data_IF_623909129898
#
_entry.id   IF_623909129898
#
_cell.length_a   1.000
_cell.length_b   1.000
_cell.length_c   1.000
_cell.angle_alpha   90.00
_cell.angle_beta   90.00
_cell.angle_gamma   90.00
#
_symmetry.space_group_name_H-M   'P 1'
#
loop_
_entity.id
_entity.type
_entity.pdbx_description
1 polymer ?
#
# COMPACT_ATOMS: atom_id res chain seq x y z
N UNK A 1 -23.11 0.10 -31.03
CA UNK A 1 -22.35 -0.33 -30.04
C UNK A 1 -22.57 -0.46 -28.38
N UNK A 2 -22.38 -1.51 -27.75
CA UNK A 2 -22.95 -1.87 -26.29
C UNK A 2 -21.97 -1.28 -25.09
N UNK A 3 -21.83 -0.02 -24.74
CA UNK A 3 -21.15 -0.10 -23.88
C UNK A 3 -21.01 -0.75 -22.33
N UNK A 4 -20.15 -2.06 -22.88
CA UNK A 4 -20.09 -2.77 -21.36
C UNK A 4 -19.88 -2.37 -20.14
N UNK A 5 -18.83 -1.39 -20.05
CA UNK A 5 -18.32 -1.19 -18.77
C UNK A 5 -18.60 0.60 -18.39
N UNK A 6 -19.68 0.62 -18.12
CA UNK A 6 -19.94 2.63 -18.05
C UNK A 6 -20.79 2.56 -16.52
N UNK A 7 -20.58 3.64 -15.90
CA UNK A 7 -21.10 3.57 -14.82
C UNK A 7 -21.98 4.97 -15.39
N UNK A 8 -23.26 4.59 -15.10
CA UNK A 8 -24.50 5.72 -14.96
C UNK A 8 -25.76 5.65 -13.76
N UNK A 9 -24.96 4.77 -13.23
CA UNK A 9 -25.94 5.55 -11.62
C UNK A 9 -25.42 4.87 -10.79
N UNK A 10 -24.57 4.32 -10.33
CA UNK A 10 -23.26 4.27 -9.47
C UNK A 10 -22.17 5.30 -10.02
N UNK A 11 -21.75 5.81 -9.15
CA UNK A 11 -20.91 7.04 -8.93
C UNK A 11 -19.25 5.79 -9.25
N UNK A 12 -18.14 6.70 -9.99
CA UNK A 12 -16.85 6.02 -9.87
C UNK A 12 -16.72 6.05 -8.68
N UNK A 13 -15.15 5.20 -8.38
CA UNK A 13 -14.70 4.67 -7.13
C UNK A 13 -12.92 5.64 -7.08
N UNK A 14 -12.88 5.54 -6.21
CA UNK A 14 -11.67 7.26 -5.86
C UNK A 14 -10.16 6.39 -7.14
N UNK A 15 -9.89 7.67 -7.84
CA UNK A 15 -8.96 7.37 -8.33
C UNK A 15 -7.06 6.93 -7.95
N UNK A 16 -6.43 6.99 -9.38
CA UNK A 16 -5.58 6.93 -8.70
C UNK A 16 -4.33 7.60 -7.82
N UNK A 17 -4.48 8.82 -8.60
CA UNK A 17 -3.95 10.19 -8.33
C UNK A 17 -4.11 10.07 -6.26
N UNK A 18 -5.54 9.82 -6.16
CA UNK A 18 -5.80 10.12 -4.87
C UNK A 18 -5.34 8.50 -4.22
N UNK A 19 -5.46 7.92 -4.85
CA UNK A 19 -4.42 6.52 -4.17
C UNK A 19 -2.93 7.05 -3.87
N UNK A 20 -2.00 7.48 -4.43
CA UNK A 20 -1.08 8.14 -4.67
C UNK A 20 -0.62 8.93 -3.15
N UNK A 21 -1.62 10.21 -3.40
CA UNK A 21 -1.82 10.82 -2.16
C UNK A 21 -1.83 10.63 -0.95
N UNK A 22 -2.73 9.59 -0.77
CA UNK A 22 -3.13 8.65 0.57
C UNK A 22 -2.27 7.69 1.02
N UNK A 23 -1.20 7.01 -0.10
CA UNK A 23 -0.31 5.86 0.28
C UNK A 23 1.32 6.58 0.59
N UNK A 24 1.01 8.04 0.43
CA UNK A 24 2.52 8.85 0.48
C UNK A 24 2.27 10.18 1.92
N UNK A 25 0.99 9.68 2.15
CA UNK A 25 0.87 11.34 3.34
C UNK A 25 1.47 11.52 4.21
N UNK A 26 1.79 10.45 4.97
CA UNK A 26 2.58 10.49 6.32
C UNK A 26 4.32 9.88 6.22
N UNK A 27 4.87 9.97 5.20
CA UNK A 27 5.64 9.39 4.88
C UNK A 27 6.84 10.47 4.98
N UNK A 28 6.45 11.93 5.43
CA UNK A 28 7.38 12.91 5.12
C UNK A 28 7.81 13.51 4.02
N UNK A 29 7.04 12.92 2.84
CA UNK A 29 7.72 13.65 1.34
C UNK A 29 6.82 14.79 1.06
N UNK A 30 6.59 15.19 0.01
CA UNK A 30 5.87 16.58 -0.80
C UNK A 30 5.25 15.68 -1.61
N UNK A 31 3.89 15.70 -2.03
CA UNK A 31 3.28 14.74 -2.93
C UNK A 31 2.58 15.92 -3.81
N UNK A 32 3.04 16.15 -5.41
CA UNK A 32 2.87 17.11 -6.27
C UNK A 32 1.67 16.57 -7.69
N UNK A 33 0.61 16.86 -7.28
CA UNK A 33 -0.27 16.58 -8.54
C UNK A 33 -0.36 17.88 -9.29
N UNK A 34 0.28 17.15 -10.65
CA UNK A 34 0.10 18.14 -12.10
C UNK A 34 -1.58 17.82 -12.58
N UNK A 35 -1.92 19.12 -12.32
CA UNK A 35 -3.33 19.31 -12.42
C UNK A 35 -4.01 20.65 -12.35
N UNK A 36 -5.08 21.14 -12.93
CA UNK A 36 -5.72 22.37 -13.11
C UNK A 36 -6.18 22.71 -11.59
N UNK A 37 -6.20 22.32 -10.55
CA UNK A 37 -6.49 21.92 -9.40
C UNK A 37 -8.07 22.22 -9.28
N UNK A 38 -8.94 21.44 -10.05
CA UNK A 38 -10.34 21.70 -9.98
C UNK A 38 -11.13 20.43 -9.18
N UNK A 39 -10.72 19.24 -9.62
CA UNK A 39 -11.24 18.05 -9.16
C UNK A 39 -10.45 17.90 -8.44
N UNK A 40 -8.98 17.29 -7.97
CA UNK A 40 -7.85 16.97 -6.93
C UNK A 40 -7.93 18.20 -5.93
N UNK A 41 -8.43 18.95 -5.92
CA UNK A 41 -8.76 20.12 -4.32
C UNK A 41 -9.45 19.68 -3.57
N UNK A 42 -10.36 18.79 -4.48
CA UNK A 42 -11.10 18.56 -3.30
C UNK A 42 -10.74 16.83 -2.40
N UNK A 43 -9.51 16.24 -2.54
CA UNK A 43 -9.20 15.28 -1.97
C UNK A 43 -8.46 16.10 -0.60
N UNK A 44 -7.62 17.00 -1.29
CA UNK A 44 -7.07 18.24 -0.06
C UNK A 44 -7.84 18.35 1.32
N UNK A 45 -9.01 18.84 0.68
CA UNK A 45 -10.16 19.85 1.62
C UNK A 45 -10.73 18.80 2.09
N UNK A 46 -11.41 17.66 1.86
CA UNK A 46 -12.78 16.97 2.31
C UNK A 46 -12.17 14.70 2.55
N UNK A 47 -11.74 14.65 1.26
CA UNK A 47 -11.53 13.24 1.08
C UNK A 47 -10.48 12.72 1.89
N UNK A 48 -9.57 13.14 1.96
CA UNK A 48 -8.16 12.87 2.72
C UNK A 48 -8.46 12.82 4.25
N UNK A 49 -8.57 11.17 5.25
CA UNK A 49 -9.78 11.28 6.10
C UNK A 49 -8.64 12.00 8.05
N UNK A 50 -6.82 11.66 7.09
CA UNK A 50 -6.20 12.40 8.08
C UNK A 50 -5.79 13.94 8.39
N UNK A 51 -6.80 14.75 7.20
CA UNK A 51 -6.35 16.10 6.34
C UNK A 51 -6.57 17.21 8.20
N UNK A 52 -7.33 16.56 9.22
CA UNK A 52 -7.68 17.60 10.26
C UNK A 52 -6.78 16.96 11.49
N UNK A 53 -5.81 16.16 11.41
CA UNK A 53 -5.31 15.78 12.49
C UNK A 53 -3.78 15.56 12.16
N UNK A 54 -3.40 15.45 10.61
CA UNK A 54 -2.28 15.35 10.38
C UNK A 54 -1.57 16.18 9.08
N UNK A 55 -0.58 16.81 9.31
CA UNK A 55 0.16 17.72 8.68
C UNK A 55 0.67 17.19 7.68
N UNK A 56 0.38 17.33 6.25
CA UNK A 56 0.85 16.93 4.95
C UNK A 56 1.11 17.88 4.09
N UNK A 57 3.00 17.46 3.32
CA UNK A 57 2.77 18.57 2.21
C UNK A 57 2.42 17.92 0.83
N UNK A 58 1.05 18.32 0.42
CA UNK A 58 0.60 17.82 -0.76
C UNK A 58 0.10 19.21 -1.63
N UNK A 59 0.41 19.29 -3.10
CA UNK A 59 0.61 20.36 -3.49
C UNK A 59 -0.10 20.18 -4.95
N UNK A 60 -0.66 20.82 -5.39
CA UNK A 60 -1.37 21.05 -6.91
C UNK A 60 -0.80 22.20 -7.43
N UNK A 61 -0.28 21.97 -9.14
CA UNK A 61 0.43 22.86 -9.65
C UNK A 61 -0.48 24.05 -10.39
N UNK A 62 -1.66 23.57 -10.21
CA UNK A 62 -2.41 24.85 -10.62
C UNK A 62 -2.36 25.08 -12.23
N UNK A 63 -2.49 24.11 -13.23
CA UNK A 63 -2.00 24.06 -14.57
C UNK A 63 -3.08 25.09 -15.09
N UNK A 64 -2.69 25.90 -15.81
CA UNK A 64 -3.71 26.95 -16.64
C UNK A 64 -3.49 26.42 -18.10
N UNK A 65 -5.07 26.65 -18.77
CA UNK A 65 -5.22 26.08 -19.65
C UNK A 65 -3.97 26.63 -20.90
N UNK A 66 -3.53 28.08 -20.61
CA UNK A 66 -2.26 28.22 -21.46
C UNK A 66 -1.13 27.57 -21.21
N UNK A 67 -1.16 27.06 -20.00
CA UNK A 67 -0.29 26.09 -20.03
C UNK A 67 -0.09 24.32 -20.28
N UNK A 68 -1.10 24.29 -20.12
CA UNK A 68 -1.89 22.74 -20.89
C UNK A 68 -1.63 22.71 -22.54
N UNK A 69 -1.68 23.95 -23.27
CA UNK A 69 -2.22 24.00 -24.45
C UNK A 69 -0.29 24.28 -25.26
N UNK A 70 0.30 25.26 -24.23
CA UNK A 70 1.81 25.32 -24.83
C UNK A 70 3.24 24.50 -24.14
N UNK A 71 2.77 23.85 -22.90
CA UNK A 71 3.57 23.24 -22.40
C UNK A 71 4.22 24.15 -21.38
N UNK A 72 4.54 24.35 -20.10
CA UNK A 72 5.55 24.89 -19.24
C UNK A 72 5.98 24.05 -17.99
N UNK A 73 6.53 23.03 -18.26
CA UNK A 73 7.55 22.07 -17.43
C UNK A 73 8.22 23.05 -16.65
N UNK A 74 8.87 23.93 -17.54
CA UNK A 74 9.61 25.24 -16.81
C UNK A 74 9.37 25.99 -15.41
N UNK A 75 7.96 26.29 -15.62
CA UNK A 75 7.03 26.65 -14.22
C UNK A 75 6.74 25.75 -13.04
N UNK A 76 6.52 24.30 -13.50
CA UNK A 76 6.12 23.41 -12.96
C UNK A 76 7.92 23.11 -11.46
N UNK A 77 8.43 22.85 -12.88
CA UNK A 77 10.00 22.54 -11.98
C UNK A 77 10.51 23.57 -11.05
N UNK A 78 10.46 25.24 -11.72
CA UNK A 78 10.66 26.29 -10.62
C UNK A 78 9.46 26.06 -9.50
N UNK A 79 8.60 26.29 -9.70
CA UNK A 79 7.52 26.73 -8.52
C UNK A 79 7.74 25.13 -7.59
N UNK A 80 8.10 23.95 -7.85
CA UNK A 80 8.10 22.85 -7.10
C UNK A 80 9.68 22.74 -6.32
N UNK A 81 10.53 23.57 -7.37
CA UNK A 81 11.85 23.69 -6.56
C UNK A 81 11.92 24.93 -5.19
N UNK A 82 11.39 25.71 -5.77
CA UNK A 82 10.81 27.07 -4.78
C UNK A 82 10.22 26.60 -3.31
N UNK A 83 9.08 25.72 -3.52
CA UNK A 83 8.67 24.83 -2.24
C UNK A 83 9.33 24.06 -1.88
N UNK A 84 10.27 22.93 -2.67
CA UNK A 84 11.08 22.08 -1.42
C UNK A 84 11.78 22.81 -0.91
N UNK A 85 12.97 23.71 -1.18
CA UNK A 85 13.81 24.66 -0.55
C UNK A 85 13.45 25.38 0.40
N UNK A 86 12.29 25.79 0.63
CA UNK A 86 11.37 26.51 2.16
C UNK A 86 11.07 25.29 2.97
N UNK A 87 9.75 24.14 2.47
CA UNK A 87 9.85 23.49 3.13
C UNK A 87 10.81 21.78 3.81
N UNK A 88 11.48 21.79 2.88
CA UNK A 88 13.05 21.12 3.35
C UNK A 88 11.86 19.17 3.57
N UNK A 89 11.10 19.16 2.18
CA UNK A 89 10.96 17.46 2.13
C UNK A 89 11.95 16.28 2.32
N UNK A 90 11.53 15.23 2.86
CA UNK A 90 12.14 13.70 2.70
C UNK A 90 12.25 13.42 1.48
N UNK A 91 11.50 13.63 0.95
CA UNK A 91 11.68 13.51 -0.92
C UNK A 91 10.17 14.00 -1.83
N UNK A 92 9.97 13.98 -2.83
CA UNK A 92 9.20 14.71 -3.65
C UNK A 92 8.81 13.71 -4.67
N UNK A 93 7.33 13.77 -4.88
CA UNK A 93 6.66 12.52 -5.69
C UNK A 93 5.70 13.28 -6.87
N UNK A 94 6.16 13.03 -7.62
CA UNK A 94 5.24 13.80 -8.45
C UNK A 94 4.21 12.70 -9.43
N UNK A 95 2.75 13.14 -9.30
CA UNK A 95 1.57 12.33 -9.98
C UNK A 95 1.10 13.11 -10.88
N UNK A 96 0.42 12.81 -11.97
CA UNK A 96 -0.27 13.13 -13.00
C UNK A 96 -1.99 13.01 -12.90
N UNK A 97 -2.70 14.17 -13.70
CA UNK A 97 -3.86 13.93 -14.22
C UNK A 97 -4.31 13.96 -15.36
N UNK A 98 -5.26 13.64 -15.82
CA UNK A 98 -5.84 13.09 -17.25
C UNK A 98 -5.42 14.44 -18.18
N UNK A 99 -5.51 15.54 -17.70
CA UNK A 99 -5.37 16.76 -18.75
C UNK A 99 -3.10 16.88 -18.92
N UNK A 100 -2.38 16.55 -18.08
CA UNK A 100 -1.11 16.60 -18.55
C UNK A 100 -0.89 14.95 -18.89
N UNK A 101 -1.69 13.92 -18.88
CA UNK A 101 -1.47 13.07 -19.32
C UNK A 101 -1.82 12.87 -21.25
N UNK A 102 -2.85 13.58 -21.61
CA UNK A 102 -3.01 13.82 -22.39
C UNK A 102 -2.37 14.58 -23.48
N UNK A 103 -1.47 15.47 -22.43
CA UNK A 103 -0.41 16.24 -23.34
C UNK A 103 0.94 15.77 -23.56
N UNK A 104 1.32 14.28 -22.91
CA UNK A 104 2.37 13.53 -23.21
C UNK A 104 3.44 14.17 -22.41
N UNK A 105 3.02 14.68 -21.42
CA UNK A 105 3.93 15.38 -19.93
C UNK A 105 4.96 13.84 -19.52
N UNK A 106 6.52 14.61 -19.47
CA UNK A 106 7.00 13.62 -19.10
C UNK A 106 7.74 13.68 -17.97
N UNK A 107 6.74 13.30 -16.93
CA UNK A 107 7.04 13.04 -15.22
C UNK A 107 9.00 12.83 -14.75
N UNK A 108 8.83 11.52 -15.33
CA UNK A 108 10.04 11.48 -15.39
C UNK A 108 11.84 12.35 -15.50
N UNK A 109 11.49 13.01 -16.96
CA UNK A 109 12.22 14.47 -17.14
C UNK A 109 12.07 15.07 -15.88
N UNK A 110 10.75 15.45 -15.96
CA UNK A 110 10.49 16.33 -14.76
C UNK A 110 11.43 16.27 -13.55
N UNK A 111 10.79 15.04 -13.17
CA UNK A 111 11.50 14.83 -11.70
C UNK A 111 12.54 14.97 -11.64
N UNK A 112 13.47 14.31 -12.66
CA UNK A 112 14.60 14.26 -12.77
C UNK A 112 15.29 15.87 -12.38
N UNK A 113 15.13 16.96 -13.43
CA UNK A 113 15.30 18.14 -13.20
C UNK A 113 14.98 19.16 -11.92
N UNK A 114 14.07 18.38 -11.29
CA UNK A 114 13.80 19.18 -9.63
C UNK A 114 14.63 18.31 -8.85
N UNK A 115 14.94 17.22 -9.11
CA UNK A 115 16.32 16.43 -8.46
C UNK A 115 17.42 17.46 -8.42
N UNK A 116 17.88 17.30 -9.60
CA UNK A 116 18.95 18.24 -10.00
C UNK A 116 19.28 19.77 -9.56
N UNK A 117 18.19 20.33 -9.38
CA UNK A 117 18.30 21.53 -8.84
C UNK A 117 17.91 21.55 -7.42
N UNK A 118 17.17 21.11 -6.40
CA UNK A 118 16.43 21.21 -5.28
C UNK A 118 17.76 20.24 -4.22
N UNK A 119 18.40 19.43 -5.28
CA UNK A 119 19.15 18.15 -4.42
C UNK A 119 18.14 17.46 -3.61
N UNK A 120 17.37 16.95 -3.77
CA UNK A 120 15.82 16.02 -2.66
C UNK A 120 15.90 15.34 -3.88
N UNK A 121 15.91 13.87 -3.11
CA UNK A 121 15.36 12.51 -3.74
C UNK A 121 14.23 13.18 -4.71
N UNK A 122 13.72 12.79 -5.67
CA UNK A 122 12.61 12.98 -6.37
C UNK A 122 12.10 12.44 -7.31
N UNK A 123 10.68 11.55 -7.50
CA UNK A 123 10.21 10.56 -8.60
C UNK A 123 9.20 10.93 -8.56
N UNK A 124 8.74 10.34 -10.44
CA UNK A 124 7.45 10.07 -10.50
C UNK A 124 6.88 8.86 -10.23
N UNK A 125 5.36 8.71 -10.09
CA UNK A 125 4.43 8.08 -10.18
C UNK A 125 3.46 8.71 -11.57
N UNK A 126 3.50 7.48 -12.35
CA UNK A 126 2.49 7.55 -13.61
C UNK A 126 0.99 6.91 -13.59
N UNK A 127 0.25 8.39 -13.13
CA UNK A 127 -1.12 8.17 -13.07
C UNK A 127 -1.60 9.40 -14.30
N UNK A 128 -3.06 8.74 -14.25
CA UNK A 128 -3.73 9.49 -15.27
C UNK A 128 -5.21 9.68 -14.89
N UNK A 129 -6.07 9.76 -14.00
CA UNK A 129 -6.76 9.23 -13.26
C UNK A 129 -8.11 8.60 -14.02
N UNK A 130 -7.40 7.97 -15.07
CA UNK A 130 -8.70 6.66 -15.14
C UNK A 130 -8.55 5.12 -14.68
N UNK A 131 -7.49 5.28 -13.49
CA UNK A 131 -7.14 3.77 -13.13
C UNK A 131 -7.90 4.31 -11.66
N UNK A 132 -8.25 2.93 -10.60
CA UNK A 132 -8.61 2.95 -9.80
C UNK A 132 -7.12 3.24 -8.30
N UNK A 133 -7.69 3.56 -7.52
CA UNK A 133 -6.57 4.18 -5.91
C UNK A 133 -5.98 2.86 -5.99
N UNK A 134 -5.84 1.29 -6.23
CA UNK A 134 -5.33 0.45 -5.62
C UNK A 134 -4.19 0.48 -6.49
N UNK A 135 -4.02 0.79 -7.81
CA UNK A 135 -3.05 1.20 -8.59
C UNK A 135 -2.26 1.99 -8.62
N UNK A 136 -2.81 3.42 -8.12
CA UNK A 136 -2.08 4.37 -8.12
C UNK A 136 -1.02 4.14 -6.80
N UNK A 137 -1.85 4.27 -5.47
CA UNK A 137 -1.06 3.62 -4.17
C UNK A 137 -0.33 2.59 -4.02
N UNK A 138 -0.33 1.56 -4.93
CA UNK A 138 0.67 0.40 -4.98
C UNK A 138 1.76 0.90 -5.88
N UNK A 139 1.69 1.46 -6.94
CA UNK A 139 2.68 2.24 -7.63
C UNK A 139 3.91 2.63 -7.09
N UNK A 140 3.19 3.75 -6.05
CA UNK A 140 3.42 4.96 -5.46
C UNK A 140 4.16 3.83 -4.26
N UNK A 141 3.90 3.20 -3.23
CA UNK A 141 4.55 2.52 -2.41
C UNK A 141 5.71 2.03 -2.94
N UNK A 142 6.05 1.67 -4.45
CA UNK A 142 6.64 0.77 -5.06
C UNK A 142 7.97 1.63 -5.23
N UNK A 143 7.55 2.55 -5.82
CA UNK A 143 7.99 3.46 -6.54
C UNK A 143 9.39 4.34 -5.36
N UNK A 144 8.36 4.72 -3.93
CA UNK A 144 8.97 5.33 -2.77
C UNK A 144 10.39 4.12 -2.18
N UNK A 145 9.71 2.90 -2.47
CA UNK A 145 10.67 1.72 -1.88
C UNK A 145 12.32 1.25 -2.85
N UNK A 146 11.86 1.73 -4.21
CA UNK A 146 13.00 2.09 -5.18
C UNK A 146 13.74 3.31 -4.82
N UNK A 147 12.91 4.39 -4.59
CA UNK A 147 14.02 5.29 -5.07
C UNK A 147 14.78 5.82 -3.71
N UNK A 148 13.62 5.67 -2.42
CA UNK A 148 13.79 6.15 -1.10
C UNK A 148 14.15 5.49 -0.34
N UNK A 149 13.93 4.16 -0.09
CA UNK A 149 13.91 3.47 0.83
C UNK A 149 15.00 2.32 0.35
N UNK A 150 15.50 2.04 -0.65
CA UNK A 150 16.32 1.24 -0.97
C UNK A 150 17.85 1.42 -0.67
N UNK A 151 18.22 2.52 -1.19
CA UNK A 151 20.12 3.55 -0.03
C UNK A 151 19.82 3.00 1.24
N UNK A 152 18.99 3.67 2.05
CA UNK A 152 17.96 3.02 3.24
C UNK A 152 18.39 1.71 3.99
N UNK A 153 18.05 0.65 3.21
CA UNK A 153 18.14 -0.59 3.58
C UNK A 153 19.14 -1.25 3.57
N UNK A 154 19.47 -1.18 2.43
CA UNK A 154 21.72 -1.61 1.53
C UNK A 154 21.92 -1.00 2.85
N UNK A 155 22.14 0.10 3.42
CA UNK A 155 23.23 0.23 4.72
C UNK A 155 22.85 -0.57 5.94
N UNK A 156 21.81 -0.53 6.18
CA UNK A 156 20.93 -1.33 7.10
C UNK A 156 21.42 -2.55 7.34
N UNK A 157 21.59 -3.71 5.74
CA UNK A 157 22.09 -4.81 6.07
C UNK A 157 23.78 -4.80 5.48
N UNK A 158 24.52 -4.38 5.13
CA UNK A 158 25.83 -3.76 5.53
C UNK A 158 26.06 -3.79 6.55
N UNK A 159 25.36 -2.88 7.30
CA UNK A 159 26.04 -3.00 8.45
C UNK A 159 25.55 -4.38 9.86
N UNK A 160 24.71 -4.49 9.07
CA UNK A 160 24.25 -6.24 9.85
C UNK A 160 25.45 -7.20 9.50
N UNK A 161 25.79 -7.32 8.11
CA UNK A 161 26.44 -8.27 8.13
C UNK A 161 28.51 -7.78 8.51
N UNK A 162 28.60 -6.57 8.55
CA UNK A 162 29.89 -6.10 9.39
C UNK A 162 29.68 -6.68 10.77
N UNK A 163 28.74 -6.37 11.72
CA UNK A 163 28.67 -6.88 13.10
C UNK A 163 29.02 -8.84 13.26
N UNK A 164 28.41 -9.17 12.17
CA UNK A 164 28.46 -10.79 11.70
C UNK A 164 29.54 -11.22 11.54
N UNK A 165 30.72 -10.39 10.94
CA UNK A 165 32.30 -10.29 11.03
C UNK A 165 31.41 -11.29 9.15
N UNK A 166 30.65 -11.13 8.52
CA UNK A 166 30.71 -11.56 7.26
C UNK A 166 32.04 -10.92 6.21
N UNK A 167 32.79 -11.14 5.28
CA UNK A 167 33.91 -10.52 4.58
C UNK A 167 33.07 -9.90 3.55
N UNK A 168 32.98 -8.46 3.80
CA UNK A 168 32.01 -7.42 2.83
C UNK A 168 32.18 -7.93 1.12
N UNK A 169 33.40 -8.31 0.63
CA UNK A 169 33.95 -8.54 -0.63
C UNK A 169 32.85 -9.36 -1.34
N UNK A 170 31.80 -10.38 -0.42
CA UNK A 170 31.02 -11.78 -0.74
C UNK A 170 29.38 -11.14 -0.88
N UNK A 171 29.33 -10.20 0.05
CA UNK A 171 27.75 -9.56 0.51
C UNK A 171 28.21 -8.45 -0.90
N UNK A 172 29.10 -8.23 -0.95
CA UNK A 172 28.56 -6.96 -2.52
C UNK A 172 28.69 -7.17 -4.19
N UNK A 173 28.80 -8.68 -3.80
CA UNK A 173 28.69 -9.50 -5.19
C UNK A 173 27.24 -9.65 -5.66
N UNK A 174 26.39 -9.31 -4.42
CA UNK A 174 24.78 -9.42 -4.61
C UNK A 174 24.66 -7.72 -4.91
N UNK A 175 24.78 -6.85 -4.34
CA UNK A 175 24.68 -5.52 -4.12
C UNK A 175 25.38 -4.68 -5.41
N UNK A 176 24.25 -4.46 -6.59
CA UNK A 176 24.76 -3.68 -8.06
C UNK A 176 26.26 -2.94 -7.68
N UNK A 177 26.86 -2.95 -9.04
CA UNK A 177 28.19 -2.79 -9.25
C UNK A 177 28.37 -1.29 -9.19
N UNK A 178 27.15 -0.60 -9.53
CA UNK A 178 27.00 1.16 -9.71
C UNK A 178 27.04 1.29 -8.48
N UNK A 179 26.85 0.74 -7.07
CA UNK A 179 26.95 1.80 -5.87
C UNK A 179 28.67 1.64 -5.30
N UNK A 180 29.24 0.95 -5.74
CA UNK A 180 30.48 0.85 -5.00
C UNK A 180 31.76 1.47 -6.29
N UNK A 181 31.14 1.69 -7.53
CA UNK A 181 31.89 2.87 -8.28
C UNK A 181 31.82 4.42 -8.02
N UNK A 182 30.43 4.70 -7.29
CA UNK A 182 29.79 5.99 -7.24
C UNK A 182 31.18 6.61 -5.51
N UNK A 183 31.08 5.37 -5.01
CA UNK A 183 31.69 6.05 -3.68
C UNK A 183 33.46 5.95 -4.09
N UNK A 184 34.33 5.24 -4.50
CA UNK A 184 35.39 5.03 -4.90
C UNK A 184 35.73 6.22 -5.83
N UNK A 185 34.92 6.84 -6.99
CA UNK A 185 35.35 8.22 -7.41
C UNK A 185 35.30 9.47 -6.66
N UNK A 186 34.19 9.54 -5.50
CA UNK A 186 34.14 10.34 -4.13
C UNK A 186 34.89 10.82 -3.74
N UNK A 187 35.55 9.45 -3.07
CA UNK A 187 37.26 9.61 -2.46
C UNK A 187 38.17 10.24 -3.52
N UNK A 188 38.51 10.05 -4.79
CA UNK A 188 39.85 10.22 -5.34
C UNK A 188 39.75 11.87 -5.46
N UNK A 189 38.33 12.45 -5.60
CA UNK A 189 38.36 13.77 -5.98
C UNK A 189 38.19 14.96 -4.49
N UNK A 190 38.40 14.24 -3.55
CA UNK A 190 38.73 14.93 -2.38
C UNK A 190 39.92 15.43 -1.73
N UNK A 191 40.95 14.64 -2.69
CA UNK A 191 42.29 14.48 -1.73
C UNK A 191 43.29 15.82 -3.13
N UNK A 192 42.80 16.79 -3.73
CA UNK A 192 43.18 17.66 -4.79
C UNK A 192 42.69 19.16 -4.68
N UNK A 193 41.90 19.90 -3.36
CA UNK A 193 41.21 21.13 -3.37
C UNK A 193 41.99 20.95 -1.42
N UNK A 194 42.42 21.58 -1.38
CA UNK A 194 43.08 22.34 -0.08
C UNK A 194 42.03 23.53 -0.17
N UNK A 195 41.55 24.15 0.82
CA UNK A 195 41.16 25.76 1.33
C UNK A 195 39.26 25.31 0.85
N UNK A 196 38.72 24.78 2.00
CA UNK A 196 37.26 25.18 2.20
C UNK A 196 36.59 24.67 3.42
N UNK A 197 35.48 24.91 4.33
CA UNK A 197 35.14 25.08 5.75
C UNK A 197 35.01 23.80 5.70
N UNK A 198 35.14 22.68 6.81
CA UNK A 198 34.81 21.08 7.19
C UNK A 198 33.91 21.64 7.84
N UNK A 199 32.62 21.26 7.37
CA UNK A 199 31.52 21.04 8.06
C UNK A 199 31.56 19.65 8.95
N UNK A 200 31.50 20.28 9.99
CA UNK A 200 31.36 19.14 11.45
C UNK A 200 30.11 18.57 10.99
N UNK A 201 30.18 16.75 10.71
CA UNK A 201 29.22 16.08 11.04
C UNK A 201 28.73 16.03 12.29
N UNK A 202 27.30 16.53 12.61
CA UNK A 202 27.30 16.21 14.15
C UNK A 202 27.38 14.80 14.72
N UNK A 203 27.63 14.49 15.62
CA UNK A 203 27.86 13.29 16.23
C UNK A 203 26.78 12.56 17.09
N UNK A 204 26.05 13.20 17.13
CA UNK A 204 24.35 12.86 17.63
C UNK A 204 23.93 11.51 16.91
N UNK A 205 24.40 11.30 15.81
CA UNK A 205 23.89 9.45 15.31
C UNK A 205 24.78 8.38 16.38
N UNK A 206 25.43 8.50 17.28
CA UNK A 206 25.93 7.61 18.16
C UNK A 206 24.66 7.43 19.57
N UNK A 207 24.06 8.49 19.97
CA UNK A 207 23.54 8.73 21.21
C UNK A 207 21.97 7.70 20.80
N UNK A 208 21.57 8.13 19.51
CA UNK A 208 20.03 7.52 19.32
C UNK A 208 20.00 6.36 18.98
N UNK A 209 21.69 5.80 18.32
CA UNK A 209 21.58 3.94 18.57
C UNK A 209 21.87 3.29 19.66
N UNK A 210 22.70 4.36 20.41
CA UNK A 210 22.32 3.54 21.89
C UNK A 210 21.23 3.24 22.79
N UNK A 211 20.22 4.54 22.41
CA UNK A 211 18.83 3.89 23.08
C UNK A 211 17.91 3.44 22.58
N UNK A 212 18.37 2.77 21.62
CA UNK A 212 17.49 2.30 20.43
C UNK A 212 17.97 0.73 20.68
N UNK A 213 19.16 0.67 20.92
CA UNK A 213 19.77 -0.89 21.58
C UNK A 213 19.15 -1.78 22.44
N UNK A 214 18.39 -0.91 23.79
CA UNK A 214 17.61 -1.51 24.60
C UNK A 214 16.75 -1.98 24.45
N UNK A 215 16.01 -1.81 23.11
CA UNK A 215 14.52 -2.12 22.65
C UNK A 215 14.64 -3.87 21.86
N UNK A 216 15.80 -4.28 21.35
CA UNK A 216 15.54 -5.37 20.77
C UNK A 216 17.05 -5.64 21.43
N UNK A 217 17.14 -6.93 22.02
CA UNK A 217 17.93 -8.15 22.63
C UNK A 217 19.12 -8.06 21.64
N UNK A 218 20.22 -7.90 21.90
CA UNK A 218 21.47 -7.64 20.96
C UNK A 218 22.13 -9.39 20.24
N UNK A 219 21.36 -9.82 20.37
CA UNK A 219 21.56 -11.83 19.88
C UNK A 219 20.14 -12.04 19.33
N UNK A 220 20.49 -11.71 17.45
CA UNK A 220 19.25 -11.79 16.30
C UNK A 220 19.87 -13.79 16.24
N UNK A 221 19.90 -14.77 17.11
CA UNK A 221 20.29 -15.51 16.78
C UNK A 221 19.46 -16.73 16.28
N UNK A 222 19.11 -17.10 14.89
CA UNK A 222 18.26 -17.87 14.07
C UNK A 222 17.74 -19.29 14.26
N UNK A 223 18.88 -19.77 15.67
CA UNK A 223 18.95 -21.20 16.18
C UNK A 223 18.14 -21.09 17.41
N UNK A 224 17.81 -20.21 17.56
CA UNK A 224 16.71 -20.20 18.97
C UNK A 224 15.60 -20.86 18.62
N UNK A 225 15.19 -21.56 19.02
CA UNK A 225 13.93 -22.33 18.50
C UNK A 225 12.56 -20.99 19.71
N UNK A 226 12.98 -20.67 19.95
CA UNK A 226 11.51 -19.90 21.09
C UNK A 226 11.65 -18.11 19.67
N UNK A 227 12.19 -18.28 19.27
CA UNK A 227 12.26 -17.38 17.98
C UNK A 227 10.78 -16.94 17.72
N UNK A 228 10.29 -15.31 18.05
CA UNK A 228 9.18 -14.57 17.92
C UNK A 228 9.54 -14.56 16.05
N UNK A 229 8.41 -14.41 15.08
CA UNK A 229 8.54 -13.94 13.97
C UNK A 229 8.22 -12.40 14.20
N UNK A 230 9.03 -11.21 13.10
CA UNK A 230 8.57 -10.45 13.03
C UNK A 230 8.50 -10.17 11.11
N UNK A 231 7.46 -9.59 11.65
CA UNK A 231 6.99 -8.96 10.38
C UNK A 231 6.84 -7.53 10.29
N UNK A 232 6.71 -6.98 8.80
CA UNK A 232 6.27 -5.59 8.24
C UNK A 232 4.66 -5.31 7.66
N UNK A 233 3.77 -4.52 8.13
CA UNK A 233 2.42 -4.29 7.82
C UNK A 233 2.96 -3.29 6.00
N UNK A 234 1.98 -4.25 4.88
CA UNK A 234 2.15 -3.55 3.94
C UNK A 234 0.59 -2.57 3.74
N UNK A 235 0.33 -1.82 2.86
CA UNK A 235 -0.50 -1.40 2.59
C UNK A 235 -2.03 -1.19 3.17
N UNK A 236 -1.68 -0.31 4.97
CA UNK A 236 -2.73 -0.19 5.44
C UNK A 236 -2.89 1.38 5.21
N UNK A 237 -3.35 1.93 3.78
CA UNK A 237 -4.12 2.95 3.39
C UNK A 237 -5.34 3.42 4.26
N UNK A 238 -5.71 4.59 4.86
CA UNK A 238 -7.16 4.72 4.83
C UNK A 238 -8.17 4.76 3.81
N UNK A 239 -7.74 4.53 2.67
CA UNK A 239 -8.41 4.47 1.64
C UNK A 239 -9.19 2.74 2.28
N UNK A 240 -8.36 1.67 2.69
CA UNK A 240 -8.88 0.60 2.81
C UNK A 240 -9.55 0.34 4.70
N UNK A 241 -8.98 1.08 5.36
CA UNK A 241 -9.07 1.11 6.39
C UNK A 241 -8.86 2.84 7.53
N UNK A 242 -10.31 3.06 6.87
CA UNK A 242 -10.60 4.30 7.22
C UNK A 242 -11.29 4.60 8.73
N UNK A 243 -11.26 3.55 9.33
CA UNK A 243 -11.61 3.87 10.93
C UNK A 243 -10.24 4.03 11.52
N UNK A 244 -9.94 4.96 12.18
CA UNK A 244 -9.14 5.38 13.22
C UNK A 244 -8.19 3.82 14.21
N UNK A 245 -9.45 3.48 14.64
CA UNK A 245 -9.17 2.02 15.44
C UNK A 245 -8.75 1.07 14.85
N UNK A 246 -9.27 0.82 13.60
CA UNK A 246 -8.59 -0.43 12.81
C UNK A 246 -7.37 -0.66 12.45
N UNK A 247 -6.48 0.16 12.16
CA UNK A 247 -4.75 -0.31 12.17
C UNK A 247 -4.50 -0.89 13.68
N UNK A 248 -4.89 -0.02 14.69
CA UNK A 248 -4.36 -0.54 16.11
C UNK A 248 -5.19 -2.19 16.44
N UNK A 249 -6.42 -2.02 15.82
CA UNK A 249 -7.39 -3.26 16.21
C UNK A 249 -6.40 -4.17 15.18
N UNK A 250 -6.05 -4.29 14.35
CA UNK A 250 -5.45 -5.03 13.41
C UNK A 250 -4.12 -5.39 13.71
N UNK A 251 -3.02 -4.33 14.21
CA UNK A 251 -2.00 -5.12 15.22
C UNK A 251 -1.71 -5.60 16.28
N UNK A 252 -3.12 -5.18 17.30
CA UNK A 252 -3.53 -5.85 18.63
C UNK A 252 -4.19 -7.32 18.00
N UNK A 253 -3.87 -7.56 17.29
CA UNK A 253 -4.85 -8.97 16.74
C UNK A 253 -3.65 -9.72 16.39
N UNK A 254 -3.00 -9.57 15.75
CA UNK A 254 -1.43 -9.86 15.87
C UNK A 254 -0.87 -10.19 16.38
N UNK A 255 -0.33 -9.04 17.32
CA UNK A 255 0.15 -8.77 18.60
C UNK A 255 -0.44 -10.11 19.50
N UNK A 256 -1.47 -10.29 20.17
CA UNK A 256 -2.35 -11.20 20.92
C UNK A 256 -1.79 -12.75 20.53
N UNK A 257 -1.23 -12.81 19.18
CA UNK A 257 -1.14 -14.24 18.89
C UNK A 257 0.60 -14.29 18.52
N UNK A 258 1.49 -13.50 19.63
CA UNK A 258 2.98 -13.85 19.05
C UNK A 258 3.40 -13.07 17.91
N UNK A 259 2.75 -12.38 16.99
CA UNK A 259 3.58 -11.94 15.98
C UNK A 259 3.91 -10.75 16.20
N UNK A 260 5.65 -9.93 16.32
CA UNK A 260 5.53 -9.00 16.30
C UNK A 260 5.93 -7.99 14.88
N UNK A 261 5.81 -6.67 15.44
CA UNK A 261 5.13 -5.85 13.93
C UNK A 261 6.57 -4.91 14.20
N UNK A 262 7.36 -4.75 12.90
CA UNK A 262 8.47 -4.04 12.84
C UNK A 262 8.37 -2.74 11.86
N UNK A 263 7.96 -2.80 11.46
CA UNK A 263 6.81 -1.54 10.50
C UNK A 263 5.80 -1.62 9.86
N UNK A 264 5.07 -0.38 9.70
CA UNK A 264 3.92 -0.44 8.55
C UNK A 264 3.83 0.59 8.33
N UNK A 265 3.84 0.59 6.55
CA UNK A 265 3.62 1.46 5.79
C UNK A 265 2.44 1.59 5.11
N UNK A 266 1.83 3.51 4.78
CA UNK A 266 0.98 3.97 4.59
C UNK A 266 -0.36 4.09 6.33
N UNK A 267 0.20 3.62 7.20
CA UNK A 267 -0.69 3.84 8.52
C UNK A 267 0.53 4.24 9.40
N UNK A 268 0.59 5.69 9.99
CA UNK A 268 1.10 5.84 11.18
C UNK A 268 0.87 5.34 12.69
N UNK A 269 -0.47 5.46 12.93
CA UNK A 269 -0.59 5.19 14.35
C UNK A 269 0.28 5.95 15.29
N UNK A 270 0.92 7.28 15.14
CA UNK A 270 1.91 7.35 15.85
C UNK A 270 3.45 6.97 15.66
N UNK A 271 3.64 6.03 14.70
CA UNK A 271 4.96 5.11 14.34
C UNK A 271 6.15 6.31 13.65
N UNK A 272 7.56 5.93 13.80
CA UNK A 272 8.29 7.20 13.27
C UNK A 272 8.80 6.73 12.16
N UNK A 273 8.71 7.55 11.01
CA UNK A 273 8.87 7.18 9.88
C UNK A 273 10.49 6.30 9.51
N UNK A 274 11.56 7.21 10.74
CA UNK A 274 12.91 6.84 10.09
C UNK A 274 12.59 5.00 10.76
N UNK A 275 11.74 4.16 11.55
CA UNK A 275 11.70 2.85 11.64
C UNK A 275 11.99 1.91 10.33
N UNK A 276 11.08 2.48 9.29
CA UNK A 276 10.94 2.08 8.03
C UNK A 276 11.85 1.55 7.30
N UNK A 277 13.60 2.65 7.71
CA UNK A 277 14.74 1.69 7.45
C UNK A 277 15.39 0.53 7.66
N UNK A 278 14.13 -0.20 9.01
CA UNK A 278 14.72 -1.76 9.32
C UNK A 278 13.96 -2.57 8.95
N UNK A 279 12.62 -2.22 8.06
CA UNK A 279 11.92 -3.02 7.43
C UNK A 279 12.74 -4.15 6.74
N UNK A 280 14.06 -4.14 6.37
CA UNK A 280 14.64 -5.11 5.79
C UNK A 280 14.99 -6.27 6.24
N UNK A 281 14.48 -5.79 7.72
CA UNK A 281 15.17 -7.12 8.80
C UNK A 281 13.61 -7.94 8.94
N UNK A 282 13.15 -7.67 8.59
CA UNK A 282 11.75 -8.63 9.01
C UNK A 282 12.01 -9.78 8.57
N UNK A 283 10.77 -11.07 8.80
CA UNK A 283 11.07 -12.22 8.53
C UNK A 283 10.18 -12.65 7.45
N UNK A 284 8.45 -11.77 7.34
CA UNK A 284 8.07 -11.82 6.39
C UNK A 284 7.12 -10.58 6.79
N UNK A 285 6.40 -9.99 5.03
CA UNK A 285 5.76 -9.21 4.59
C UNK A 285 4.35 -9.52 4.87
N UNK A 286 3.65 -8.76 5.89
CA UNK A 286 2.13 -8.98 5.76
C UNK A 286 1.37 -7.71 4.87
N UNK A 287 0.93 -8.28 3.57
CA UNK A 287 -0.08 -7.29 2.62
C UNK A 287 -1.77 -7.58 2.95
N UNK A 288 -2.06 -6.41 3.81
CA UNK A 288 -3.08 -6.42 4.53
C UNK A 288 -4.17 -5.87 3.66
N UNK A 289 -3.74 -5.04 1.87
CA UNK A 289 -4.61 -4.29 1.07
C UNK A 289 -3.82 -4.75 -0.33
N UNK A 290 -4.30 -4.93 -1.58
CA UNK A 290 -3.85 -5.52 -2.25
C UNK A 290 -2.48 -4.29 -3.00
N UNK A 291 -2.74 -2.91 -2.18
CA UNK A 291 -1.69 -1.40 -2.41
C UNK A 291 -0.32 -2.01 -2.11
N UNK A 292 -0.55 -3.39 -0.51
CA UNK A 292 0.97 -3.41 -0.68
C UNK A 292 1.66 -4.39 -1.14
N UNK A 293 0.99 -4.89 -2.67
CA UNK A 293 1.22 -6.18 -3.31
C UNK A 293 2.91 -5.44 -4.09
N UNK A 294 2.83 -4.22 -4.87
CA UNK A 294 3.79 -3.76 -5.55
C UNK A 294 5.09 -4.09 -4.62
N UNK A 295 5.40 -3.17 -4.08
CA UNK A 295 6.30 -3.18 -2.79
C UNK A 295 6.56 -4.84 -1.97
N UNK A 296 5.48 -5.56 -1.66
CA UNK A 296 6.14 -6.72 -1.10
C UNK A 296 6.55 -7.48 -2.00
N UNK A 297 6.07 -7.38 -3.77
CA UNK A 297 6.94 -8.22 -4.61
C UNK A 297 8.30 -7.70 -4.98
N UNK A 298 8.75 -6.10 -4.57
CA UNK A 298 9.84 -5.84 -4.63
C UNK A 298 10.74 -6.13 -3.40
N UNK A 299 10.26 -6.27 -2.39
CA UNK A 299 10.98 -6.46 -1.18
C UNK A 299 11.20 -7.95 -1.55
N UNK A 300 10.45 -8.68 -2.27
CA UNK A 300 10.95 -10.50 -2.32
C UNK A 300 11.71 -10.14 -3.55
N UNK A 301 12.26 -9.78 -4.47
CA UNK A 301 12.78 -9.58 -5.44
C UNK A 301 13.83 -9.31 -5.14
N UNK A 302 14.30 -8.42 -4.36
CA UNK A 302 15.37 -7.48 -3.76
C UNK A 302 16.36 -8.08 -2.85
N UNK A 303 15.78 -8.83 -1.50
CA UNK A 303 15.90 -8.89 -0.35
C UNK A 303 15.28 -10.44 -0.08
N UNK A 304 14.52 -11.33 -0.64
CA UNK A 304 13.88 -12.66 -0.48
C UNK A 304 13.30 -12.14 0.58
N UNK A 305 12.78 -11.42 1.07
CA UNK A 305 11.42 -11.53 2.26
C UNK A 305 10.10 -12.18 1.56
N UNK A 306 9.64 -13.13 2.05
CA UNK A 306 8.44 -13.72 1.59
C UNK A 306 7.12 -12.89 2.27
N UNK A 307 5.80 -13.13 1.64
CA UNK A 307 5.13 -12.51 1.80
C UNK A 307 3.39 -13.07 1.82
N UNK A 308 2.82 -12.28 3.09
CA UNK A 308 1.66 -13.29 3.18
C UNK A 308 0.33 -11.94 2.75
N UNK A 309 -0.86 -12.48 2.13
CA UNK A 309 -1.98 -11.30 1.82
C UNK A 309 -3.31 -12.06 2.51
N UNK A 310 -3.45 -11.38 3.07
CA UNK A 310 -4.82 -10.60 4.40
C UNK A 310 -4.88 -10.48 5.23
N UNK A 311 -5.77 -10.01 6.03
CA UNK A 311 -6.02 -9.44 7.16
C UNK A 311 -6.37 -10.42 8.96
N UNK A 312 -6.08 -10.21 9.44
CA UNK A 312 -6.71 -11.06 10.66
C UNK A 312 -8.02 -10.87 11.14
N UNK A 313 -8.93 -11.51 10.79
CA UNK A 313 -10.31 -10.53 11.00
C UNK A 313 -10.88 -11.55 11.72
N UNK A 314 -11.81 -12.01 12.55
CA UNK A 314 -12.57 -12.76 13.08
C UNK A 314 -12.09 -14.47 13.18
N UNK A 315 -12.49 -15.41 12.90
CA UNK A 315 -12.19 -17.04 12.74
C UNK A 315 -10.71 -17.43 11.94
N UNK A 316 -11.03 -16.35 11.35
CA UNK A 316 -9.73 -16.07 9.82
C UNK A 316 -8.01 -15.93 10.73
N UNK A 317 -8.28 -15.25 11.71
CA UNK A 317 -7.21 -14.84 12.31
C UNK A 317 -5.94 -16.07 12.90
N UNK A 318 -6.77 -17.18 13.15
CA UNK A 318 -5.34 -18.13 13.42
C UNK A 318 -4.40 -18.54 12.23
N UNK A 319 -5.90 -18.61 11.28
CA UNK A 319 -4.74 -19.21 10.10
C UNK A 319 -4.05 -18.46 9.38
N UNK A 320 -4.56 -16.95 9.33
CA UNK A 320 -3.48 -16.16 8.61
C UNK A 320 -1.89 -16.49 9.72
N UNK A 321 -2.46 -16.08 10.72
CA UNK A 321 -1.04 -16.27 11.78
C UNK A 321 -0.04 -17.80 11.41
N UNK A 322 -0.83 -18.70 11.21
CA UNK A 322 -0.22 -20.15 10.50
C UNK A 322 0.56 -19.85 9.60
N UNK A 323 -0.01 -18.99 8.73
CA UNK A 323 0.54 -19.33 6.91
C UNK A 323 1.54 -17.96 7.36
N UNK A 324 1.51 -16.86 8.04
CA UNK A 324 2.88 -15.97 8.56
C UNK A 324 4.02 -16.79 9.08
N UNK A 325 3.82 -17.65 9.74
CA UNK A 325 4.66 -18.60 10.37
C UNK A 325 5.19 -19.53 9.50
N UNK A 326 4.57 -20.49 8.60
CA UNK A 326 5.35 -20.86 7.33
C UNK A 326 5.89 -20.38 6.67
N UNK A 327 5.50 -19.07 5.97
CA UNK A 327 6.14 -18.36 5.02
C UNK A 327 7.50 -17.89 5.39
N UNK A 328 7.40 -17.86 7.00
CA UNK A 328 8.94 -17.27 7.88
C UNK A 328 9.55 -18.27 7.38
N UNK A 329 9.46 -19.62 8.24
CA UNK A 329 9.94 -21.17 8.58
C UNK A 329 10.61 -21.29 7.12
N UNK A 330 9.95 -21.47 5.95
CA UNK A 330 9.56 -22.23 4.56
C UNK A 330 10.13 -21.42 3.35
N UNK A 331 9.98 -20.27 3.82
CA UNK A 331 10.01 -19.21 2.68
C UNK A 331 9.66 -19.38 1.64
N UNK A 332 8.37 -19.63 1.38
CA UNK A 332 7.67 -19.09 0.73
C UNK A 332 7.29 -18.24 0.34
N UNK A 333 7.21 -17.86 -1.18
CA UNK A 333 7.38 -16.72 -1.78
C UNK A 333 6.18 -15.55 -1.61
N UNK A 334 5.25 -16.48 -1.87
CA UNK A 334 3.76 -15.87 -1.57
C UNK A 334 2.81 -16.35 -1.15
N UNK A 335 2.09 -16.10 -0.25
CA UNK A 335 1.20 -16.96 0.21
C UNK A 335 -0.38 -15.94 0.18
N UNK A 336 -1.45 -16.30 -0.37
CA UNK A 336 -2.89 -14.95 -0.31
C UNK A 336 -4.12 -16.76 0.89
N UNK A 337 -3.50 -16.40 1.87
CA UNK A 337 -3.52 -16.88 3.29
C UNK A 337 -5.39 -17.43 2.94
N UNK A 338 -6.44 -16.50 2.66
CA UNK A 338 -7.56 -16.80 2.62
C UNK A 338 -8.54 -17.50 1.65
N UNK A 339 -7.57 -17.81 0.64
CA UNK A 339 -8.19 -19.03 -0.57
C UNK A 339 -7.87 -20.60 0.16
N UNK A 340 -6.80 -20.66 0.29
CA UNK A 340 -6.78 -21.84 1.19
C UNK A 340 -7.89 -22.35 1.87
N UNK A 341 -7.89 -20.93 2.90
CA UNK A 341 -8.98 -21.37 3.81
C UNK A 341 -10.40 -21.94 3.71
N UNK A 342 -11.03 -20.75 2.54
CA UNK A 342 -11.94 -21.08 1.58
C UNK A 342 -12.47 -22.32 0.84
N UNK A 343 -10.88 -23.02 0.15
CA UNK A 343 -11.22 -23.81 -0.61
C UNK A 343 -11.83 -25.06 0.07
N UNK A 344 -11.81 -25.14 1.19
CA UNK A 344 -12.55 -26.53 1.60
C UNK A 344 -14.23 -26.15 2.19
N UNK A 345 -14.78 -25.14 1.83
CA UNK A 345 -16.34 -25.02 1.92
C UNK A 345 -16.89 -24.98 0.14
N UNK A 346 -15.94 -24.93 -0.30
CA UNK A 346 -16.07 -24.91 -2.12
C UNK A 346 -16.38 -26.29 -2.29
N UNK A 347 -15.49 -26.94 -1.65
CA UNK A 347 -15.96 -28.71 -1.83
C UNK A 347 -16.95 -29.44 -1.30
N UNK A 348 -17.53 -28.94 -0.38
CA UNK A 348 -18.53 -29.02 0.14
C UNK A 348 -20.03 -28.56 -0.68
N UNK A 349 -19.96 -27.81 -1.40
CA UNK A 349 -20.82 -27.51 -1.78
C UNK A 349 -21.32 -28.19 -3.21
N UNK A 350 -20.39 -29.20 -3.42
CA UNK A 350 -20.95 -29.63 -4.85
C UNK A 350 -21.67 -30.43 -4.60
N UNK A 351 -22.47 -30.49 -3.35
CA UNK A 351 -23.76 -31.49 -3.41
C UNK A 351 -24.70 -30.74 -4.21
N UNK A 352 -25.12 -31.37 -5.25
CA UNK A 352 -26.18 -30.71 -6.31
C UNK A 352 -26.61 -29.07 -6.10
N UNK A 353 -26.05 -28.18 -7.10
CA UNK A 353 -26.69 -26.97 -7.12
C UNK A 353 -27.56 -27.52 -8.61
N UNK A 354 -28.76 -27.53 -7.99
CA UNK A 354 -29.79 -27.19 -9.30
C UNK A 354 -28.99 -26.40 -9.89
N UNK A 355 -29.27 -25.78 -10.87
CA UNK A 355 -29.13 -24.70 -12.41
C UNK A 355 -29.71 -23.33 -11.62
N UNK A 356 -30.66 -23.43 -10.77
CA UNK A 356 -31.46 -22.50 -10.61
C UNK A 356 -31.23 -21.77 -8.76
N UNK A 357 -30.54 -22.47 -7.83
CA UNK A 357 -30.34 -22.03 -6.83
C UNK A 357 -29.46 -21.13 -6.67
N UNK A 358 -29.51 -19.77 -5.76
CA UNK A 358 -29.24 -18.93 -5.79
C UNK A 358 -27.58 -19.63 -4.60
N UNK A 359 -26.91 -18.67 -4.82
CA UNK A 359 -25.61 -19.14 -3.83
C UNK A 359 -26.17 -18.14 -2.39
N UNK A 360 -24.95 -18.60 -1.42
CA UNK A 360 -26.07 -18.33 -0.16
C UNK A 360 -25.31 -16.68 0.40
N UNK A 361 -23.86 -16.32 -0.47
CA UNK A 361 -23.60 -15.12 0.54
C UNK A 361 -22.19 -14.77 -0.49
N UNK A 362 -22.38 -13.38 -0.84
CA UNK A 362 -20.76 -12.70 -1.91
C UNK A 362 -20.37 -11.47 -0.90
N UNK A 363 -19.17 -10.91 -1.08
CA UNK A 363 -18.87 -9.71 -0.51
C UNK A 363 -18.16 -8.90 -1.70
N UNK A 364 -18.90 -7.75 -1.14
CA UNK A 364 -18.09 -7.06 -3.11
C UNK A 364 -16.85 -6.17 -2.38
N UNK A 365 -15.69 -5.79 -2.94
CA UNK A 365 -14.73 -4.46 -2.81
C UNK A 365 -13.25 -5.27 -3.18
N UNK A 366 -12.39 -5.03 -2.26
CA UNK A 366 -11.31 -4.91 -2.36
C UNK A 366 -10.72 -6.51 -1.91
N UNK A 367 -9.59 -6.58 -2.50
CA UNK A 367 -9.44 -8.02 -3.02
C UNK A 367 -9.04 -9.21 -1.35
N UNK A 368 -8.32 -8.28 -0.90
CA UNK A 368 -7.15 -8.71 0.53
C UNK A 368 -8.19 -8.69 1.66
N UNK A 369 -9.05 -7.33 1.76
CA UNK A 369 -9.87 -7.31 3.07
C UNK A 369 -11.16 -8.16 2.27
N UNK A 370 -11.57 -8.20 1.83
CA UNK A 370 -13.25 -8.97 1.50
C UNK A 370 -12.60 -10.48 1.12
N UNK A 371 -11.58 -10.72 0.81
CA UNK A 371 -10.90 -12.39 1.03
C UNK A 371 -10.97 -12.59 2.29
N UNK A 372 -10.24 -12.17 2.83
CA UNK A 372 -10.51 -12.21 4.55
C UNK A 372 -11.58 -12.31 5.18
N UNK A 373 -12.63 -11.28 5.09
CA UNK A 373 -13.83 -11.43 5.53
C UNK A 373 -14.78 -12.17 4.82
N UNK A 374 -14.12 -12.82 3.62
CA UNK A 374 -14.78 -14.06 3.21
C UNK A 374 -14.80 -15.13 3.72
N UNK A 375 -13.71 -15.29 4.24
CA UNK A 375 -12.76 -16.52 4.65
C UNK A 375 -13.33 -16.46 6.05
N UNK A 376 -13.23 -15.76 6.88
CA UNK A 376 -14.01 -15.71 8.61
C UNK A 376 -15.39 -15.89 8.11
N UNK A 377 -16.12 -15.22 7.09
CA UNK A 377 -17.92 -15.95 7.60
C UNK A 377 -17.45 -17.16 7.07
N UNK A 378 -16.64 -17.73 5.88
CA UNK A 378 -16.96 -19.44 5.36
C UNK A 378 -16.97 -19.97 7.00
N UNK A 379 -15.80 -19.79 7.64
CA UNK A 379 -15.42 -20.67 8.87
C UNK A 379 -16.39 -20.79 10.22
N UNK A 380 -17.18 -19.22 10.56
CA UNK A 380 -18.36 -19.36 11.21
C UNK A 380 -19.42 -19.99 11.16
N UNK A 381 -19.72 -19.44 9.24
CA UNK A 381 -21.41 -20.19 9.01
C UNK A 381 -20.99 -21.70 8.41
N UNK A 382 -20.03 -21.99 8.43
CA UNK A 382 -19.99 -23.14 7.43
C UNK A 382 -20.71 -22.93 6.19
N UNK A 383 -20.29 -21.98 5.15
CA UNK A 383 -21.23 -22.03 4.17
C UNK A 383 -19.59 -20.91 3.39
N UNK A 384 -20.22 -21.38 1.75
CA UNK A 384 -19.09 -20.74 0.60
C UNK A 384 -19.79 -19.45 0.39
N UNK A 385 -18.45 -18.37 0.37
CA UNK A 385 -18.84 -17.15 0.47
C UNK A 385 -17.73 -16.33 -0.69
N UNK A 386 -18.13 -16.27 -1.98
CA UNK A 386 -17.44 -15.70 -3.09
C UNK A 386 -17.47 -13.60 -2.82
N UNK A 387 -16.22 -13.92 -3.18
CA UNK A 387 -15.73 -12.25 -3.38
C UNK A 387 -15.98 -11.96 -4.66
N UNK A 388 -16.85 -10.71 -5.36
CA UNK A 388 -17.20 -9.85 -6.13
C UNK A 388 -16.26 -8.79 -6.32
N UNK A 389 -14.94 -8.98 -7.08
CA UNK A 389 -14.10 -7.37 -6.95
C UNK A 389 -14.01 -6.54 -8.21
N UNK A 390 -14.36 -5.17 -7.60
CA UNK A 390 -14.48 -4.60 -8.92
C UNK A 390 -13.10 -4.07 -9.46
N UNK A 391 -11.94 -4.11 -8.43
CA UNK A 391 -10.54 -3.19 -8.42
C UNK A 391 -9.87 -3.37 -9.35
N UNK A 392 -8.69 -3.20 -9.64
CA UNK A 392 -7.44 -3.41 -10.89
C UNK A 392 -6.72 -4.29 -10.33
N UNK A 393 -5.86 -4.78 -10.97
CA UNK A 393 -4.59 -5.74 -10.14
C UNK A 393 -4.91 -6.22 -9.24
N UNK A 394 -6.01 -6.99 -9.63
CA UNK A 394 -6.57 -8.05 -7.76
C UNK A 394 -6.41 -9.72 -8.30
N UNK A 395 -6.40 -9.62 -9.91
CA UNK A 395 -6.48 -11.42 -10.41
C UNK A 395 -5.62 -11.94 -10.10
N UNK A 396 -4.26 -11.94 -9.00
CA UNK A 396 -3.89 -13.12 -8.42
C UNK A 396 -4.58 -13.33 -6.84
N UNK A 397 -5.36 -12.07 -6.48
CA UNK A 397 -5.54 -12.21 -5.34
C UNK A 397 -6.87 -13.16 -5.02
N UNK A 398 -7.79 -13.41 -6.24
CA UNK A 398 -9.07 -13.90 -6.21
C UNK A 398 -8.85 -15.10 -6.26
N UNK A 399 -9.94 -16.56 -5.44
CA UNK A 399 -9.76 -17.85 -6.06
C UNK A 399 -10.39 -17.87 -7.00
N UNK A 400 -10.62 -19.27 -7.40
CA UNK A 400 -11.58 -20.04 -8.17
C UNK A 400 -13.05 -19.56 -8.45
N UNK A 401 -13.31 -19.33 -6.99
CA UNK A 401 -15.01 -19.09 -6.48
C UNK A 401 -15.55 -17.54 -6.63
N UNK A 402 -14.31 -16.54 -6.88
CA UNK A 402 -14.30 -15.39 -6.81
C UNK A 402 -14.66 -14.59 -8.43
N UNK A 403 -15.17 -13.56 -8.31
CA UNK A 403 -15.54 -12.77 -9.85
C UNK A 403 -14.49 -11.38 -9.59
N UNK A 404 -14.22 -11.36 -10.65
CA UNK A 404 -13.68 -9.65 -11.38
C UNK A 404 -15.12 -9.17 -12.41
N UNK A 405 -15.32 -8.09 -12.09
CA UNK A 405 -16.13 -7.71 -12.73
C UNK A 405 -15.92 -5.79 -13.20
N UNK A 406 -16.23 -5.35 -14.27
CA UNK A 406 -15.91 -4.20 -14.75
C UNK A 406 -17.50 -3.02 -15.33
N UNK A 407 -17.17 -2.70 -14.50
CA UNK A 407 -18.93 -1.51 -14.34
C UNK A 407 -20.10 -2.29 -13.94
N UNK A 408 -21.13 -1.56 -14.06
CA UNK A 408 -22.38 -1.73 -12.84
C UNK A 408 -23.13 -2.93 -13.42
N UNK A 409 -23.54 -3.13 -14.98
CA UNK A 409 -24.32 -4.22 -15.51
C UNK A 409 -23.70 -5.33 -15.21
N UNK A 410 -22.22 -5.68 -15.45
CA UNK A 410 -21.99 -6.69 -14.75
C UNK A 410 -21.82 -7.42 -12.87
N UNK A 411 -22.06 -6.03 -12.70
CA UNK A 411 -22.00 -6.05 -11.03
C UNK A 411 -23.56 -6.89 -10.48
N UNK A 412 -24.50 -6.10 -11.09
CA UNK A 412 -25.66 -6.36 -11.14
C UNK A 412 -25.98 -7.74 -11.25
N UNK A 413 -26.00 -8.43 -12.54
CA UNK A 413 -25.76 -9.65 -13.06
C UNK A 413 -24.88 -10.66 -12.44
N UNK A 414 -24.18 -10.60 -11.75
CA UNK A 414 -23.23 -11.13 -10.97
C UNK A 414 -24.33 -11.39 -9.58
N UNK A 415 -24.74 -9.96 -8.85
CA UNK A 415 -25.39 -10.22 -7.54
C UNK A 415 -26.47 -11.13 -7.39
N UNK A 416 -27.22 -11.47 -9.12
CA UNK A 416 -28.36 -12.05 -9.19
C UNK A 416 -28.14 -13.57 -8.50
N UNK A 417 -27.08 -13.96 -8.93
CA UNK A 417 -26.49 -15.36 -8.24
C UNK A 417 -26.72 -15.30 -6.92
N UNK A 418 -26.81 -14.40 -6.32
CA UNK A 418 -26.43 -14.54 -4.86
C UNK A 418 -27.81 -14.12 -3.77
N UNK A 419 -28.44 -14.73 -2.49
CA UNK A 419 -29.55 -14.56 -1.88
C UNK A 419 -28.82 -13.30 -0.92
N UNK A 420 -27.44 -13.02 -0.59
CA UNK A 420 -27.40 -12.08 0.12
C UNK A 420 -25.58 -11.61 0.02
N UNK A 421 -25.61 -10.37 0.15
CA UNK A 421 -24.36 -10.24 -0.51
C UNK A 421 -24.26 -8.48 0.41
N UNK A 422 -22.82 -8.70 1.13
CA UNK A 422 -22.07 -7.69 1.80
C UNK A 422 -22.03 -6.56 0.80
N UNK A 423 -22.21 -5.65 0.72
CA UNK A 423 -21.68 -4.42 0.08
C UNK A 423 -21.33 -2.77 0.50
N UNK A 424 -20.82 -1.78 0.03
CA UNK A 424 -21.02 -0.36 0.00
C UNK A 424 -22.18 -0.08 -0.18
N UNK A 425 -22.86 0.43 0.24
CA UNK A 425 -24.23 1.24 0.28
C UNK A 425 -24.57 1.70 -1.71
N UNK A 426 -23.14 2.33 -2.19
CA UNK A 426 -23.03 2.91 -3.10
C UNK A 426 -23.59 2.24 -4.40
N UNK A 427 -23.77 0.52 -4.06
CA UNK A 427 -24.23 -0.83 -5.10
C UNK A 427 -25.84 -0.88 -4.60
N UNK A 428 -26.35 -0.24 -3.16
CA UNK A 428 -27.96 -0.28 -3.22
C UNK A 428 -28.88 -0.04 -4.72
N UNK A 429 -28.72 1.22 -5.22
CA UNK A 429 -29.29 1.33 -6.40
C UNK A 429 -29.35 0.84 -7.41
N UNK A 430 -28.25 -0.45 -7.79
CA UNK A 430 -27.87 -1.43 -9.13
C UNK A 430 -28.53 -3.07 -8.24
N UNK A 431 -28.82 -2.71 -6.80
CA UNK A 431 -28.81 -4.19 -6.07
C UNK A 431 -30.28 -4.82 -7.01
N UNK A 432 -29.99 -5.70 -7.91
CA UNK A 432 -31.40 -7.05 -7.94
C UNK A 432 -32.46 -7.23 -6.83
N UNK A 433 -33.90 -7.49 -7.51
CA UNK A 433 -34.93 -7.89 -6.72
C UNK A 433 -34.37 -9.32 -6.19
N UNK A 434 -35.06 -9.63 -4.92
CA UNK A 434 -34.54 -11.12 -4.82
C UNK A 434 -32.88 -11.37 -4.16
N UNK A 435 -32.31 -9.92 -3.93
CA UNK A 435 -31.06 -10.44 -3.32
C UNK A 435 -30.90 -9.20 -2.25
N UNK A 436 -31.23 -9.52 -1.22
CA UNK A 436 -30.53 -8.07 -0.08
C UNK A 436 -29.09 -8.23 0.24
N UNK A 437 -29.27 -6.84 0.37
CA UNK A 437 -27.43 -5.83 0.32
C UNK A 437 -28.05 -5.95 2.02
N UNK A 438 -26.48 -5.81 2.37
CA UNK A 438 -25.64 -6.14 3.71
C UNK A 438 -24.88 -4.52 3.59
N UNK A 439 -24.98 -3.11 4.20
CA UNK A 439 -24.44 -2.75 4.54
C UNK A 439 -22.72 -2.73 4.65
N UNK A 440 -21.90 -2.01 4.22
CA UNK A 440 -20.58 -2.26 4.56
C UNK A 440 -19.68 -0.91 4.04
N UNK A 441 -19.94 -0.03 4.71
CA UNK A 441 -19.52 1.23 4.13
C UNK A 441 -17.98 0.84 3.45
N UNK A 442 -17.46 1.65 2.63
CA UNK A 442 -15.96 2.09 2.15
C UNK A 442 -15.55 2.89 1.62
N UNK A 443 -14.56 3.85 2.23
CA UNK A 443 -13.57 4.77 1.81
C UNK A 443 -13.93 5.43 0.62
N UNK A 444 -13.20 3.99 -0.23
CA UNK A 444 -12.79 4.28 -1.34
C UNK A 444 -14.03 4.13 -2.52
N UNK A 445 -15.24 3.80 -1.60
CA UNK A 445 -16.29 3.75 -2.61
C UNK A 445 -17.48 5.26 -2.57
N UNK A 446 -18.08 4.83 -1.28
CA UNK A 446 -18.76 6.04 -0.34
C UNK A 446 -18.34 7.10 -0.13
N UNK A 447 -17.12 7.00 0.28
CA UNK A 447 -16.36 7.57 1.09
C UNK A 447 -17.11 8.40 2.26
N UNK A 448 -16.80 9.96 2.46
CA UNK A 448 -17.42 10.87 3.40
C UNK A 448 -19.06 10.63 3.52
N UNK A 449 -19.70 10.42 2.41
CA UNK A 449 -20.89 10.04 2.58
C UNK A 449 -21.46 9.22 3.60
N UNK A 450 -20.68 7.84 3.79
CA UNK A 450 -21.20 7.01 4.43
C UNK A 450 -19.80 6.99 6.09
N UNK A 451 -19.32 7.79 6.15
CA UNK A 451 -18.02 6.99 7.07
C UNK A 451 -18.50 7.85 8.51
N UNK A 452 -19.62 7.97 8.66
CA UNK A 452 -20.18 7.61 9.89
C UNK A 452 -21.02 6.41 10.44
N UNK A 453 -21.25 5.55 9.53
CA UNK A 453 -21.18 3.93 9.35
C UNK A 453 -20.66 3.51 9.46
N UNK A 454 -19.21 3.66 9.12
CA UNK A 454 -18.01 2.57 8.75
C UNK A 454 -18.02 2.18 10.16
N UNK A 455 -17.78 1.15 10.11
CA UNK A 455 -16.87 0.24 11.45
C UNK A 455 -15.80 -0.42 11.65
N UNK A 456 -15.85 -0.83 12.83
CA UNK A 456 -14.16 -1.50 12.92
C UNK A 456 -14.00 -3.31 12.63
N UNK A 457 -14.34 -3.69 11.24
CA UNK A 457 -14.01 -5.06 11.13
C UNK A 457 -13.86 -5.81 11.93
N UNK A 458 -12.67 -5.70 12.52
CA UNK A 458 -11.75 -6.36 13.34
C UNK A 458 -12.89 -6.87 15.06
N UNK A 459 -13.44 -5.13 15.37
CA UNK A 459 -14.16 -5.08 16.48
C UNK A 459 -15.57 -5.92 15.93
N UNK A 460 -16.31 -5.78 15.01
CA UNK A 460 -17.36 -6.14 14.84
C UNK A 460 -17.61 -6.90 13.03
N UNK A 461 -16.82 -8.35 13.39
CA UNK A 461 -16.88 -8.92 12.12
C UNK A 461 -18.12 -9.63 11.94
N UNK A 462 -19.40 -9.76 12.81
CA UNK A 462 -20.88 -9.89 12.18
C UNK A 462 -22.11 -8.88 12.07
N UNK A 463 -21.32 -7.59 12.02
CA UNK A 463 -22.68 -6.44 12.86
C UNK A 463 -23.11 -6.03 10.83
N UNK A 464 -23.21 -7.07 9.82
CA UNK A 464 -23.92 -6.11 8.89
C UNK A 464 -25.01 -6.59 8.61
#
# INVERSE_FOLDING_TARGET
MRIENSYRIIPCYTADVSGVCSALYELGGMVVMHDPSGCNSTYNTHDETRWYDNDSLIYITGLTEMDAIMGNDKKVVRDVTDAAKRLLPKFIALCGSPIPFLNGTDYNAIAALIEKECGIRTFAVETNGMHDYIRGAGTALRRYSECVMKPLWDKVLIQKNMHRGVNIAESAHCLNKDFVNENISQKSVANSVAGSPVYKINTGISQTLAEHAEIYPHNYDKSDKNHSVVINILGATPLDFTVESSVCSLKNALINRDIHILTSFSASCGEDVDKLQNAVLADVNLVVSAVGMPMAEYMYEEYGIPYVAGIPVGDFADTLCKDILRAASEKIPCIVSYNDARMQFAKNSSVHINDNAKLPLAVIGEAVTMGSLAAALSIRYNIPVSVLCPLEDSAALLSVSDFKFRGENQCTELMKRFEHVIADPLYLPICPKGTTLHRLPHEAFSGRCCRQEMKDIFLYPDEW
#
